data_IF_405985659461
#
_entry.id   IF_405985659461
#
_cell.length_a   1.000
_cell.length_b   1.000
_cell.length_c   1.000
_cell.angle_alpha   90.00
_cell.angle_beta   90.00
_cell.angle_gamma   90.00
#
_symmetry.space_group_name_H-M   'P 1'
#
loop_
_entity.id
_entity.type
_entity.pdbx_description
1 polymer ?
#
# COMPACT_ATOMS: atom_id res chain seq x y z
N UNK A 1 4.13 54.01 -43.21
CA UNK A 1 3.65 54.45 -44.81
C UNK A 1 4.82 54.95 -45.69
N UNK A 2 5.29 54.65 -46.50
CA UNK A 2 6.19 55.49 -47.44
C UNK A 2 5.40 56.72 -47.96
N UNK A 3 6.31 57.64 -48.82
CA UNK A 3 5.84 59.01 -49.65
C UNK A 3 4.90 58.47 -51.03
N UNK A 4 4.80 57.30 -50.87
CA UNK A 4 3.81 57.01 -52.21
C UNK A 4 2.58 56.49 -51.81
N UNK A 5 1.86 56.48 -50.17
CA UNK A 5 1.15 55.87 -49.42
C UNK A 5 1.20 54.17 -49.37
N UNK A 6 2.86 53.30 -49.33
CA UNK A 6 2.14 52.13 -49.11
C UNK A 6 2.61 51.83 -47.72
N UNK A 7 1.83 50.51 -47.22
CA UNK A 7 1.97 50.62 -45.93
C UNK A 7 2.69 49.23 -45.67
N UNK A 8 3.24 48.60 -44.57
CA UNK A 8 4.01 47.66 -44.03
C UNK A 8 3.43 47.50 -43.04
N UNK A 9 2.51 46.21 -42.34
CA UNK A 9 2.08 46.03 -41.45
C UNK A 9 2.98 44.61 -41.25
N UNK A 10 3.69 44.90 -40.15
CA UNK A 10 4.52 43.25 -39.16
C UNK A 10 3.52 42.75 -38.11
N UNK A 11 2.82 41.71 -38.00
CA UNK A 11 2.43 40.97 -37.18
C UNK A 11 2.96 39.98 -36.39
N UNK A 12 3.00 40.49 -35.14
CA UNK A 12 4.04 39.28 -34.08
C UNK A 12 2.46 38.58 -33.54
N UNK A 13 2.74 37.19 -33.65
CA UNK A 13 1.40 36.30 -33.09
C UNK A 13 2.67 35.74 -31.02
N UNK A 14 1.48 36.64 -30.67
CA UNK A 14 1.99 36.18 -28.66
C UNK A 14 0.69 34.80 -28.32
N UNK A 15 1.43 33.72 -28.01
CA UNK A 15 0.96 33.24 -27.25
C UNK A 15 1.10 33.38 -25.98
N UNK A 16 0.01 33.20 -25.05
CA UNK A 16 -0.17 33.30 -23.67
C UNK A 16 -0.58 31.92 -23.02
N UNK A 17 0.38 31.61 -22.52
CA UNK A 17 0.34 30.31 -21.44
C UNK A 17 0.12 30.21 -20.40
N UNK A 18 -0.62 30.19 -19.41
CA UNK A 18 -1.37 30.58 -18.40
C UNK A 18 -1.29 29.30 -17.30
N UNK A 19 -1.85 28.16 -17.43
CA UNK A 19 -1.74 26.72 -17.73
C UNK A 19 -0.72 25.72 -17.39
N UNK A 20 -0.25 24.84 -16.21
CA UNK A 20 0.53 23.96 -16.06
C UNK A 20 -0.57 22.54 -15.13
N UNK A 21 -0.42 21.11 -15.79
CA UNK A 21 -1.06 20.64 -15.02
C UNK A 21 0.10 19.32 -14.72
N UNK A 22 -0.28 18.94 -13.59
CA UNK A 22 0.57 17.66 -13.23
C UNK A 22 -0.25 16.50 -12.21
N UNK A 23 -0.01 15.65 -12.28
CA UNK A 23 -0.79 14.69 -11.20
C UNK A 23 0.22 13.43 -11.13
N UNK A 24 0.15 12.77 -9.59
CA UNK A 24 0.76 11.65 -9.40
C UNK A 24 -0.61 10.45 -9.34
N UNK A 25 -0.17 9.59 -9.75
CA UNK A 25 -1.03 8.10 -9.76
C UNK A 25 -0.87 7.79 -8.45
N UNK A 26 -1.88 5.99 -8.23
CA UNK A 26 -1.76 5.35 -7.03
C UNK A 26 -0.56 4.62 -7.31
N UNK A 27 0.00 5.02 -5.88
CA UNK A 27 1.58 4.27 -5.72
C UNK A 27 1.30 2.67 -5.29
N UNK A 28 2.46 1.89 -5.67
CA UNK A 28 2.18 0.34 -4.93
C UNK A 28 0.61 -0.33 -5.28
N UNK A 29 -0.31 0.48 -6.47
CA UNK A 29 -1.50 -0.03 -6.65
C UNK A 29 -3.12 0.45 -5.40
N UNK A 30 -2.53 0.39 -4.04
CA UNK A 30 -3.08 1.01 -3.21
C UNK A 30 -2.71 2.07 -2.01
N UNK A 31 -1.82 2.80 -2.44
CA UNK A 31 -1.02 4.27 -1.65
C UNK A 31 -0.92 3.11 -0.58
N UNK A 32 -0.33 1.90 0.07
CA UNK A 32 0.12 1.39 1.04
C UNK A 32 1.17 0.49 0.36
N UNK A 33 2.87 0.99 1.00
CA UNK A 33 3.79 0.14 0.64
C UNK A 33 4.28 -0.44 1.57
N UNK A 34 4.05 -2.24 1.66
CA UNK A 34 4.31 -3.08 2.52
C UNK A 34 5.48 -3.41 2.90
N UNK A 35 6.08 -4.31 3.38
CA UNK A 35 7.47 -4.81 4.24
C UNK A 35 7.70 -5.53 2.50
N UNK A 36 6.95 -6.60 1.77
CA UNK A 36 7.19 -7.06 0.53
C UNK A 36 7.59 -6.13 -0.70
N UNK A 37 6.70 -4.72 -0.76
CA UNK A 37 7.20 -3.77 -1.63
C UNK A 37 7.95 -3.09 -1.70
N UNK A 38 8.76 -2.49 -0.11
CA UNK A 38 9.78 -2.16 0.33
C UNK A 38 11.35 -2.57 -0.06
N UNK A 39 10.93 -3.96 -0.09
CA UNK A 39 11.81 -4.73 -0.75
C UNK A 39 12.86 -4.80 -2.51
N UNK A 40 12.11 -3.84 -3.05
CA UNK A 40 11.87 -3.28 -4.72
C UNK A 40 11.77 -1.72 -4.72
N UNK A 41 12.48 -1.50 -6.05
CA UNK A 41 12.24 -0.12 -6.23
C UNK A 41 11.38 0.20 -5.87
N UNK A 42 10.44 1.33 -5.57
CA UNK A 42 9.07 2.09 -5.74
C UNK A 42 8.69 2.89 -6.95
N UNK A 43 8.15 2.36 -7.83
CA UNK A 43 7.69 3.16 -9.47
C UNK A 43 6.96 4.43 -8.51
N UNK A 44 6.93 5.60 -9.13
CA UNK A 44 6.29 6.62 -8.96
C UNK A 44 5.58 7.31 -10.11
N UNK A 45 4.50 7.07 -10.61
CA UNK A 45 3.63 7.68 -11.90
C UNK A 45 3.05 8.78 -12.00
N UNK A 46 2.70 9.46 -13.14
CA UNK A 46 1.81 10.06 -13.22
C UNK A 46 1.57 10.85 -14.50
N UNK A 47 1.30 12.03 -14.99
CA UNK A 47 0.90 12.52 -15.90
C UNK A 47 0.89 14.24 -15.64
N UNK A 48 1.07 14.52 -17.05
CA UNK A 48 1.32 16.01 -16.94
C UNK A 48 0.69 16.88 -18.89
N UNK A 49 0.91 17.91 -19.07
CA UNK A 49 0.25 18.30 -20.09
C UNK A 49 1.69 17.67 -20.93
N UNK A 50 0.73 17.25 -22.45
CA UNK A 50 1.68 16.77 -23.18
C UNK A 50 2.73 17.95 -24.32
N UNK A 51 1.94 19.42 -24.21
CA UNK A 51 2.88 20.23 -24.39
C UNK A 51 4.23 20.45 -23.31
N UNK A 52 3.95 19.32 -22.50
CA UNK A 52 5.07 19.63 -21.66
C UNK A 52 6.55 18.67 -21.74
N UNK A 53 6.38 17.64 -22.75
CA UNK A 53 6.75 16.93 -23.20
C UNK A 53 8.86 17.11 -23.17
N UNK A 54 9.41 16.22 -22.50
CA UNK A 54 10.88 16.78 -22.52
C UNK A 54 11.05 17.29 -21.31
N UNK A 55 10.26 17.61 -20.53
CA UNK A 55 10.15 18.54 -19.01
C UNK A 55 11.12 17.82 -17.71
N UNK A 56 11.12 18.08 -16.82
CA UNK A 56 11.33 17.55 -15.88
C UNK A 56 10.57 17.96 -14.95
N UNK A 57 9.79 16.71 -13.97
CA UNK A 57 9.06 16.13 -13.04
C UNK A 57 10.05 16.11 -11.70
N UNK A 58 10.47 17.07 -10.94
CA UNK A 58 11.24 16.85 -9.74
C UNK A 58 9.77 16.26 -8.73
N UNK A 59 10.52 14.61 -8.15
CA UNK A 59 9.38 14.10 -6.99
C UNK A 59 10.33 14.02 -6.15
N UNK A 60 9.86 14.26 -4.56
CA UNK A 60 10.11 14.62 -3.18
C UNK A 60 9.85 13.18 -2.37
N UNK A 61 10.04 12.62 -1.76
CA UNK A 61 10.40 11.79 -0.54
C UNK A 61 10.84 11.53 0.31
N UNK A 62 10.95 11.90 2.22
CA UNK A 62 11.28 11.44 2.97
C UNK A 62 12.79 12.40 2.54
N UNK A 63 12.66 13.32 2.02
CA UNK A 63 13.99 14.75 2.18
C UNK A 63 14.73 14.36 0.44
N UNK A 64 14.32 12.88 -0.07
CA UNK A 64 15.67 12.86 -0.80
C UNK A 64 14.62 13.45 -2.01
N UNK A 65 15.40 13.52 -3.17
CA UNK A 65 14.80 14.02 -4.82
C UNK A 65 15.38 13.36 -5.49
N UNK A 66 14.33 12.76 -6.52
CA UNK A 66 14.16 11.92 -7.52
C UNK A 66 13.53 12.82 -8.86
N UNK A 67 13.80 12.65 -10.53
CA UNK A 67 13.77 13.59 -11.01
C UNK A 67 13.20 12.35 -12.71
N UNK A 68 12.06 13.16 -12.96
CA UNK A 68 11.20 12.00 -14.18
C UNK A 68 11.37 12.54 -15.16
N UNK A 69 11.19 12.38 -16.49
CA UNK A 69 11.12 13.08 -17.70
C UNK A 69 9.60 13.06 -18.22
N UNK A 70 8.62 14.15 -18.58
CA UNK A 70 7.82 13.41 -19.25
C UNK A 70 7.74 13.27 -20.94
N UNK A 71 7.10 12.30 -21.45
CA UNK A 71 7.04 11.65 -22.56
C UNK A 71 6.07 12.61 -23.09
N UNK A 72 6.38 11.91 -24.35
CA UNK A 72 5.35 12.63 -25.71
C UNK A 72 3.68 12.84 -25.26
N UNK A 73 3.87 11.44 -24.72
CA UNK A 73 1.94 11.32 -24.47
C UNK A 73 1.63 11.76 -23.25
N UNK A 74 2.40 12.56 -22.12
CA UNK A 74 2.16 13.69 -21.00
C UNK A 74 2.54 12.46 -19.81
N UNK A 75 2.70 11.04 -20.05
CA UNK A 75 3.20 10.13 -19.19
C UNK A 75 4.59 11.06 -18.24
N UNK A 76 4.83 10.55 -16.75
CA UNK A 76 6.02 10.18 -16.60
C UNK A 76 6.08 9.32 -15.45
N UNK A 77 7.28 8.91 -14.79
CA UNK A 77 7.90 7.52 -14.20
C UNK A 77 9.59 8.26 -13.64
N UNK A 78 9.36 7.80 -12.04
CA UNK A 78 10.28 7.83 -11.62
C UNK A 78 10.11 6.63 -10.45
N UNK A 79 11.56 5.39 -10.43
CA UNK A 79 11.64 4.80 -9.60
C UNK A 79 12.51 4.84 -8.08
N UNK A 80 12.45 4.83 -6.70
CA UNK A 80 12.67 5.55 -5.88
C UNK A 80 13.00 3.92 -5.24
N UNK A 81 14.48 3.94 -5.05
CA UNK A 81 15.29 3.15 -4.86
C UNK A 81 15.08 2.38 -3.30
N UNK A 82 14.82 1.21 -3.31
CA UNK A 82 14.34 0.37 -2.06
C UNK A 82 14.73 0.93 -0.87
N UNK A 83 16.17 1.00 -0.49
CA UNK A 83 17.25 1.53 0.29
C UNK A 83 16.79 3.00 1.09
N UNK A 84 15.82 3.76 -0.05
CA UNK A 84 15.09 5.00 -0.02
C UNK A 84 14.44 4.73 0.71
N UNK A 85 13.21 4.19 0.62
CA UNK A 85 11.68 3.58 0.95
C UNK A 85 12.81 2.88 2.61
N UNK A 86 13.12 2.13 2.34
CA UNK A 86 13.36 1.52 3.78
C UNK A 86 13.94 2.38 4.64
N UNK A 87 15.00 3.63 4.56
CA UNK A 87 15.47 4.56 5.71
C UNK A 87 14.40 5.12 6.04
N UNK A 88 12.69 5.13 5.54
CA UNK A 88 11.39 5.49 6.32
C UNK A 88 11.19 4.88 7.27
N UNK A 89 10.79 5.70 8.17
CA UNK A 89 9.87 4.89 9.25
C UNK A 89 8.35 4.50 8.82
N UNK A 90 8.07 3.51 9.19
CA UNK A 90 6.63 3.51 8.93
C UNK A 90 5.02 4.08 9.28
N UNK A 91 4.39 4.28 8.71
CA UNK A 91 3.86 5.70 8.63
C UNK A 91 3.03 6.41 7.37
N UNK A 92 2.14 7.45 7.62
CA UNK A 92 2.10 8.37 6.23
C UNK A 92 3.63 9.14 6.16
N UNK A 93 3.36 8.82 4.78
CA UNK A 93 4.19 9.79 4.08
C UNK A 93 4.02 10.38 3.09
N UNK A 94 4.63 11.68 2.53
CA UNK A 94 3.91 12.52 1.30
C UNK A 94 5.08 12.55 0.20
N UNK A 95 4.46 12.17 -0.89
CA UNK A 95 4.95 12.28 -1.80
C UNK A 95 4.82 13.90 -2.50
N UNK A 96 5.45 14.33 -3.25
CA UNK A 96 5.49 15.69 -3.65
C UNK A 96 6.10 15.77 -4.99
N UNK A 97 5.37 16.04 -6.06
CA UNK A 97 5.83 16.25 -7.33
C UNK A 97 5.49 17.66 -7.95
N UNK A 98 6.67 18.19 -8.51
CA UNK A 98 6.84 19.44 -8.97
C UNK A 98 6.74 19.84 -10.74
N UNK A 99 6.35 20.54 -10.96
CA UNK A 99 7.03 20.45 -13.02
C UNK A 99 6.73 22.47 -12.89
N UNK A 100 7.85 22.71 -13.57
CA UNK A 100 7.71 24.21 -14.29
C UNK A 100 7.67 24.17 -15.37
N UNK A 101 6.89 24.67 -16.59
CA UNK A 101 6.69 24.67 -17.97
C UNK A 101 7.30 25.53 -18.66
N UNK A 102 7.18 25.46 -19.87
CA UNK A 102 7.87 26.31 -20.90
C UNK A 102 7.55 27.91 -20.35
N UNK A 103 6.80 28.14 -20.00
CA UNK A 103 6.43 29.79 -19.79
C UNK A 103 6.64 30.08 -18.53
N UNK A 104 6.85 29.49 -17.94
CA UNK A 104 7.58 29.65 -16.52
C UNK A 104 6.68 29.22 -15.58
N UNK A 105 5.26 28.89 -15.64
CA UNK A 105 4.33 28.17 -14.67
C UNK A 105 4.95 27.13 -13.86
N UNK A 106 4.84 27.37 -12.90
CA UNK A 106 4.98 26.19 -11.83
C UNK A 106 3.70 25.13 -11.48
N UNK A 107 3.64 24.46 -11.57
CA UNK A 107 2.53 23.60 -10.17
C UNK A 107 3.49 22.72 -9.72
N UNK A 108 2.61 22.12 -8.29
CA UNK A 108 2.91 21.58 -7.26
C UNK A 108 1.71 20.20 -6.83
N UNK A 109 1.79 19.01 -6.65
CA UNK A 109 1.17 18.43 -6.28
C UNK A 109 1.61 17.40 -5.24
N UNK A 110 0.75 17.24 -4.01
CA UNK A 110 1.42 16.04 -3.20
C UNK A 110 -0.11 14.83 -3.16
N UNK A 111 0.61 14.17 -2.76
CA UNK A 111 0.18 12.79 -2.98
C UNK A 111 0.48 11.62 -1.17
N UNK A 112 -0.46 11.06 -0.57
CA UNK A 112 -0.45 10.56 0.66
C UNK A 112 -0.28 8.91 0.28
N UNK A 113 0.83 8.25 0.72
CA UNK A 113 0.91 7.18 0.92
C UNK A 113 1.52 6.63 2.52
N UNK A 114 0.92 5.60 2.83
CA UNK A 114 1.37 4.48 4.07
C UNK A 114 2.76 3.48 3.85
N UNK A 115 3.52 3.80 4.35
CA UNK A 115 4.46 2.62 4.53
C UNK A 115 4.26 2.21 5.78
N UNK A 116 4.24 0.56 5.23
CA UNK A 116 4.43 -0.42 6.76
C UNK A 116 4.77 -1.93 6.72
N UNK A 117 5.87 -1.36 7.16
CA UNK A 117 6.40 -3.32 6.90
C UNK A 117 6.51 -3.68 8.30
N UNK A 118 5.54 -3.33 9.00
CA UNK A 118 5.47 -4.30 10.50
C UNK A 118 4.86 -5.02 10.55
N UNK A 119 4.69 -6.72 10.26
CA UNK A 119 4.30 -8.04 10.37
C UNK A 119 3.30 -7.45 11.92
N UNK A 120 1.86 -8.11 11.59
CA UNK A 120 1.16 -7.78 13.16
C UNK A 120 1.09 -9.32 13.87
N UNK A 121 1.36 -8.75 15.15
CA UNK A 121 1.30 -9.75 16.65
C UNK A 121 0.11 -10.87 16.65
N UNK A 122 0.33 -11.59 16.30
CA UNK A 122 -1.04 -12.75 16.29
C UNK A 122 -0.63 -13.54 17.95
N UNK A 123 -2.04 -13.81 18.56
CA UNK A 123 -1.92 -14.32 19.49
C UNK A 123 -3.01 -15.53 19.23
N UNK A 124 -2.87 -17.19 19.85
CA UNK A 124 -4.31 -17.42 20.21
C UNK A 124 -4.47 -18.09 21.60
N UNK A 125 -5.68 -17.93 22.32
CA UNK A 125 -5.91 -18.49 23.90
C UNK A 125 -6.19 -20.07 23.19
N UNK A 126 -5.98 -20.32 24.53
CA UNK A 126 -5.87 -21.92 25.17
C UNK A 126 -7.63 -22.34 24.23
N UNK A 127 -7.45 -23.95 23.74
CA UNK A 127 -8.10 -24.03 23.02
C UNK A 127 -9.33 -24.92 24.02
N UNK A 128 -10.79 -24.97 23.79
CA UNK A 128 -11.39 -25.64 24.96
C UNK A 128 -11.13 -25.22 26.26
N UNK A 129 -10.47 -24.11 26.36
CA UNK A 129 -10.14 -23.63 27.87
C UNK A 129 -8.78 -24.06 28.55
N UNK A 130 -8.27 -25.63 27.92
CA UNK A 130 -7.57 -25.79 28.74
C UNK A 130 -6.17 -26.48 28.08
N UNK A 131 -6.65 -27.20 26.46
CA UNK A 131 -6.14 -27.49 25.38
C UNK A 131 -6.30 -29.10 25.38
N UNK A 132 -7.45 -29.60 25.85
CA UNK A 132 -7.82 -30.41 25.28
C UNK A 132 -9.65 -30.72 25.19
N UNK A 133 -9.63 -31.48 23.76
CA UNK A 133 -10.72 -31.18 23.37
C UNK A 133 -11.44 -32.46 23.75
N UNK A 134 -12.70 -33.07 24.49
CA UNK A 134 -12.86 -34.07 24.50
C UNK A 134 -13.87 -34.07 23.72
N UNK A 135 -14.18 -35.46 23.76
CA UNK A 135 -15.71 -36.35 22.82
C UNK A 135 -16.78 -34.95 23.09
N UNK A 136 -17.15 -34.64 24.07
CA UNK A 136 -18.55 -33.90 24.16
C UNK A 136 -18.25 -32.33 23.58
N UNK A 137 -16.98 -31.76 23.44
CA UNK A 137 -16.63 -30.44 23.17
C UNK A 137 -16.62 -30.75 21.61
N UNK A 138 -15.88 -31.47 21.21
CA UNK A 138 -15.88 -32.08 19.51
C UNK A 138 -17.16 -32.35 19.02
N UNK A 139 -17.92 -32.99 19.62
CA UNK A 139 -19.26 -33.13 19.09
C UNK A 139 -20.45 -31.85 18.86
N UNK A 140 -19.75 -30.23 19.32
CA UNK A 140 -20.09 -29.39 19.43
C UNK A 140 -19.59 -28.14 18.52
N UNK A 141 -19.49 -27.18 18.75
CA UNK A 141 -18.30 -25.77 18.06
C UNK A 141 -17.60 -25.95 18.90
N UNK A 142 -16.44 -25.55 18.48
CA UNK A 142 -15.46 -25.00 19.65
C UNK A 142 -14.48 -24.12 19.02
N UNK A 143 -15.28 -22.61 20.12
CA UNK A 143 -14.54 -21.59 19.86
C UNK A 143 -13.12 -21.12 20.20
N UNK A 144 -12.38 -20.74 18.75
CA UNK A 144 -11.02 -20.26 18.76
C UNK A 144 -11.11 -19.15 18.93
N UNK A 145 -10.08 -18.15 19.68
CA UNK A 145 -9.88 -16.83 19.45
C UNK A 145 -8.58 -16.03 20.19
N UNK A 146 -8.33 -15.08 20.01
CA UNK A 146 -6.95 -14.31 19.78
C UNK A 146 -7.03 -12.99 20.03
N UNK A 147 -5.51 -12.90 19.61
CA UNK A 147 -5.75 -11.28 19.51
C UNK A 147 -4.57 -11.14 17.82
N UNK A 148 -4.69 -10.21 17.36
CA UNK A 148 -3.82 -9.64 15.92
C UNK A 148 -4.16 -8.15 16.20
N UNK A 149 -3.64 -7.25 15.07
CA UNK A 149 -3.81 -6.12 14.66
C UNK A 149 -4.95 -5.57 14.62
N UNK A 150 -5.68 -4.54 14.95
CA UNK A 150 -7.32 -4.50 14.28
C UNK A 150 -7.17 -4.66 12.69
N UNK A 151 -8.31 -5.19 12.50
CA UNK A 151 -8.97 -5.53 11.18
C UNK A 151 -8.18 -6.00 10.32
N UNK A 152 -7.28 -6.77 10.83
CA UNK A 152 -6.47 -8.01 10.00
C UNK A 152 -7.31 -9.38 9.95
N UNK A 153 -6.83 -10.05 8.61
CA UNK A 153 -7.45 -10.96 8.41
C UNK A 153 -6.17 -12.55 8.95
N UNK A 154 -7.19 -12.94 9.24
CA UNK A 154 -7.15 -14.29 10.43
C UNK A 154 -7.35 -16.05 10.09
N UNK A 155 -6.30 -16.65 9.39
CA UNK A 155 -6.38 -17.72 8.85
C UNK A 155 -5.87 -19.02 10.11
N UNK A 156 -6.45 -19.76 10.50
CA UNK A 156 -6.56 -20.87 11.27
C UNK A 156 -6.25 -22.12 10.72
N UNK A 157 -5.00 -23.05 10.94
CA UNK A 157 -5.23 -24.12 9.74
C UNK A 157 -4.76 -25.57 11.11
N UNK A 158 -6.18 -26.49 11.04
CA UNK A 158 -5.19 -27.46 12.03
C UNK A 158 -5.75 -28.68 11.11
N UNK A 159 -4.58 -29.33 11.25
CA UNK A 159 -4.96 -30.70 10.55
C UNK A 159 -4.74 -30.30 8.51
N UNK A 160 -6.03 -30.77 8.49
CA UNK A 160 -6.39 -30.69 6.73
C UNK A 160 -7.81 -29.17 6.78
N UNK A 161 -7.97 -28.73 8.19
CA UNK A 161 -8.73 -27.56 8.37
C UNK A 161 -8.75 -26.55 8.48
N UNK A 162 -9.38 -25.55 7.69
CA UNK A 162 -8.80 -24.36 7.53
C UNK A 162 -10.10 -23.54 7.66
N UNK A 163 -10.15 -22.30 8.71
CA UNK A 163 -11.01 -21.74 9.32
C UNK A 163 -10.49 -20.04 8.97
N UNK A 164 -11.29 -19.09 8.79
CA UNK A 164 -11.04 -18.16 8.64
C UNK A 164 -11.52 -16.73 9.96
N UNK A 165 -10.87 -15.84 10.27
CA UNK A 165 -11.41 -15.02 11.20
C UNK A 165 -11.33 -13.66 10.91
N UNK A 166 -11.78 -12.29 11.33
CA UNK A 166 -11.02 -11.10 11.19
C UNK A 166 -10.96 -10.46 12.23
N UNK A 167 -9.70 -9.77 13.08
CA UNK A 167 -9.82 -8.39 14.26
C UNK A 167 -11.09 -7.66 13.87
N UNK A 168 -11.35 -7.75 15.76
CA UNK A 168 -12.18 -6.09 15.52
C UNK A 168 -11.67 -5.01 15.40
N UNK A 169 -11.86 -4.21 15.68
CA UNK A 169 -11.28 -2.42 15.70
C UNK A 169 -10.50 -2.49 17.50
N UNK A 170 -11.24 -3.53 18.39
CA UNK A 170 -10.03 -3.24 19.22
C UNK A 170 -8.81 -4.61 19.38
N UNK A 171 -8.47 -5.67 17.93
CA UNK A 171 -7.73 -6.74 17.81
C UNK A 171 -7.97 -7.45 18.28
N UNK A 172 -9.34 -8.38 18.74
CA UNK A 172 -9.67 -9.31 18.88
C UNK A 172 -10.57 -10.05 17.75
N UNK A 173 -9.87 -11.46 17.74
CA UNK A 173 -10.89 -12.39 16.59
C UNK A 173 -11.21 -13.44 17.61
N UNK A 174 -11.89 -13.84 17.22
CA UNK A 174 -13.24 -15.09 17.33
C UNK A 174 -13.54 -16.26 16.18
N UNK A 175 -13.79 -17.03 16.65
CA UNK A 175 -14.64 -17.84 15.52
C UNK A 175 -15.16 -19.44 16.09
N UNK A 176 -16.28 -19.62 15.78
CA UNK A 176 -16.80 -20.67 16.22
C UNK A 176 -16.64 -22.16 15.10
N UNK A 177 -15.69 -23.49 15.33
CA UNK A 177 -14.86 -24.45 14.81
C UNK A 177 -15.65 -25.86 14.53
N UNK A 178 -15.87 -26.30 13.99
CA UNK A 178 -16.49 -27.53 14.12
C UNK A 178 -14.90 -28.67 14.20
N UNK A 179 -14.28 -29.22 14.84
CA UNK A 179 -13.49 -30.21 15.09
C UNK A 179 -13.43 -31.63 14.86
N UNK A 180 -15.16 -32.11 14.32
CA UNK A 180 -15.86 -33.16 14.54
C UNK A 180 -14.98 -33.92 13.29
N UNK A 181 -14.40 -33.78 12.01
CA UNK A 181 -13.69 -34.36 11.54
C UNK A 181 -11.83 -35.01 11.83
N UNK A 182 -11.50 -34.40 12.83
CA UNK A 182 -10.76 -35.26 13.67
C UNK A 182 -11.02 -36.13 13.95
N UNK A 183 -9.46 -37.19 14.01
CA UNK A 183 -9.67 -38.30 14.96
C UNK A 183 -9.23 -37.81 15.83
N UNK A 184 -9.07 -38.71 17.65
CA UNK A 184 -8.11 -38.77 18.76
C UNK A 184 -6.83 -37.96 18.62
N UNK A 185 -5.90 -37.65 19.15
CA UNK A 185 -4.49 -37.21 18.89
C UNK A 185 -3.88 -36.03 19.43
N UNK A 186 -2.59 -35.49 18.74
CA UNK A 186 -1.86 -34.50 18.99
C UNK A 186 -2.26 -33.34 17.81
N UNK A 187 -2.76 -31.82 18.18
CA UNK A 187 -2.70 -31.01 17.01
C UNK A 187 -1.72 -29.84 16.82
N UNK A 188 -2.27 -29.68 16.30
CA UNK A 188 -1.23 -27.85 16.15
C UNK A 188 -2.22 -26.97 15.55
N UNK A 189 -2.35 -26.11 15.99
CA UNK A 189 -3.56 -25.14 15.52
C UNK A 189 -2.57 -24.14 14.98
N UNK A 190 -1.97 -23.73 13.45
CA UNK A 190 -1.43 -22.67 13.09
C UNK A 190 -2.43 -21.67 13.03
N UNK A 191 -1.70 -20.15 13.15
CA UNK A 191 -2.65 -19.05 13.26
C UNK A 191 -1.38 -18.19 12.23
N UNK A 192 -2.29 -17.65 11.16
CA UNK A 192 -1.57 -16.60 10.19
C UNK A 192 -2.36 -15.31 10.58
N UNK A 193 -1.85 -13.94 11.12
CA UNK A 193 -2.69 -12.93 11.24
C UNK A 193 -2.08 -12.02 9.67
N UNK A 194 -2.83 -11.62 8.97
CA UNK A 194 -2.58 -10.54 7.53
C UNK A 194 -2.97 -8.94 7.67
N UNK A 195 -2.27 -8.14 7.92
CA UNK A 195 -2.58 -6.51 8.07
C UNK A 195 -3.04 -6.45 6.99
N UNK A 196 -3.46 -4.87 6.87
CA UNK A 196 -4.26 -3.99 5.45
C UNK A 196 -3.02 -3.81 4.47
N UNK A 197 -1.94 -3.86 4.61
CA UNK A 197 -0.70 -3.88 4.31
C UNK A 197 -0.21 -5.13 3.53
N UNK A 198 -1.14 -6.36 4.20
CA UNK A 198 -0.88 -7.52 3.48
C UNK A 198 1.18 -8.26 4.13
N UNK A 199 1.52 -7.74 5.32
CA UNK A 199 2.10 -8.07 6.05
C UNK A 199 1.44 -9.30 6.91
N UNK A 200 2.37 -10.20 7.46
CA UNK A 200 1.66 -11.34 7.84
C UNK A 200 2.43 -11.73 8.60
N UNK A 201 1.85 -12.12 10.16
CA UNK A 201 2.43 -12.37 11.38
C UNK A 201 1.73 -14.39 11.63
N UNK A 202 2.56 -14.63 12.16
CA UNK A 202 2.08 -16.23 12.61
C UNK A 202 2.33 -16.14 14.00
N UNK A 203 1.71 -17.43 14.61
CA UNK A 203 1.83 -18.12 15.75
C UNK A 203 0.80 -19.94 15.92
N UNK A 204 1.57 -20.43 16.63
CA UNK A 204 0.91 -21.91 16.80
C UNK A 204 0.29 -21.73 18.10
N UNK A 205 -0.46 -23.00 18.08
CA UNK A 205 -0.78 -23.79 19.55
C UNK A 205 -0.91 -25.02 19.62
N UNK A 206 -0.41 -25.86 20.57
CA UNK A 206 -0.74 -27.64 20.60
C UNK A 206 -1.18 -27.50 21.70
N UNK A 207 -2.50 -29.19 21.17
CA UNK A 207 -3.60 -28.94 22.05
C UNK A 207 -3.86 -30.59 21.45
N UNK A 208 -4.40 -31.46 22.13
CA UNK A 208 -5.23 -32.78 22.24
C UNK A 208 -6.63 -32.95 21.75
N UNK A 209 -7.08 -33.51 21.16
CA UNK A 209 -8.40 -34.48 20.94
C UNK A 209 -8.97 -35.58 21.27
#
# INVERSE_FOLDING_TARGET
QDIAGNQVSAGQTVTVDSSVTLTIDTIAVDDIISDAESQSDVTISGTASTADAGRTVTVTLGGNTYNATVQPDGTWSVDVPAADVQAQSDGELTVTASLTDAAGNAVSVDHLVTLDTTAPVVTINPIATDDIVSAAEAGGLVTLSGTAEANSTVVITIGTLTFNATTNASGVWTTDVSLAALADGDYTANVVATDAAGNSGTTNRPFEM
#
